data_IF_735653121604
#
_entry.id   IF_735653121604
#
_cell.length_a   1.000
_cell.length_b   1.000
_cell.length_c   1.000
_cell.angle_alpha   90.00
_cell.angle_beta   90.00
_cell.angle_gamma   90.00
#
_symmetry.space_group_name_H-M   'P 1'
#
loop_
_entity.id
_entity.type
_entity.pdbx_description
1 polymer ?
#
# COMPACT_ATOMS: atom_id res chain seq x y z
N UNK A 1 16.40 -8.72 -4.76
CA UNK A 1 15.53 -9.77 -4.73
C UNK A 1 14.45 -9.90 -4.04
N UNK A 2 13.15 -9.22 -4.42
CA UNK A 2 12.18 -9.52 -3.51
C UNK A 2 11.55 -11.09 -3.20
N UNK A 3 11.53 -11.45 -1.99
CA UNK A 3 10.66 -12.66 -2.36
C UNK A 3 9.09 -12.99 -1.93
N UNK A 4 8.59 -13.42 -2.63
CA UNK A 4 7.06 -13.55 -3.35
C UNK A 4 6.40 -13.81 -1.64
N UNK A 5 5.69 -12.75 -1.42
CA UNK A 5 4.74 -13.12 -0.29
C UNK A 5 4.26 -14.49 -0.30
N UNK A 6 4.16 -15.41 -1.02
CA UNK A 6 3.66 -16.25 -0.85
C UNK A 6 4.90 -17.30 -0.07
N UNK A 7 6.19 -17.35 -0.13
CA UNK A 7 6.85 -17.92 0.59
C UNK A 7 7.15 -17.30 2.20
N UNK A 8 6.46 -16.24 2.42
CA UNK A 8 5.68 -16.21 4.08
C UNK A 8 4.65 -16.57 4.36
N UNK A 9 3.72 -16.99 3.68
CA UNK A 9 2.35 -17.56 3.62
C UNK A 9 2.60 -18.99 4.21
N UNK A 10 3.49 -19.52 3.55
CA UNK A 10 3.52 -21.32 3.78
C UNK A 10 4.59 -21.48 4.57
N UNK A 11 5.40 -20.18 5.27
CA UNK A 11 6.69 -20.31 6.73
C UNK A 11 5.14 -20.38 7.30
N UNK A 12 4.21 -20.12 8.09
CA UNK A 12 3.32 -19.58 8.67
C UNK A 12 2.81 -20.77 8.88
N UNK A 13 2.26 -21.86 7.57
CA UNK A 13 1.33 -23.23 7.66
C UNK A 13 1.94 -24.40 7.65
N UNK A 14 3.71 -23.92 7.42
CA UNK A 14 4.61 -25.32 7.58
C UNK A 14 5.06 -26.18 8.96
N UNK A 15 5.00 -25.10 10.03
CA UNK A 15 5.32 -25.47 11.39
C UNK A 15 4.14 -25.55 12.21
N UNK A 16 3.32 -26.28 12.68
CA UNK A 16 2.53 -26.38 14.01
C UNK A 16 2.18 -24.71 14.33
N UNK A 17 0.81 -24.43 14.04
CA UNK A 17 0.39 -23.51 14.41
C UNK A 17 -0.84 -23.80 15.70
N UNK A 18 0.26 -23.52 17.08
CA UNK A 18 -0.96 -24.04 18.14
C UNK A 18 -1.64 -22.90 18.60
N UNK A 19 -1.92 -21.76 17.83
CA UNK A 19 -2.69 -20.74 18.51
C UNK A 19 -3.94 -19.86 16.92
N UNK A 20 -4.73 -20.19 17.66
CA UNK A 20 -5.68 -19.62 16.65
C UNK A 20 -6.11 -18.40 16.83
N UNK A 21 -6.07 -17.18 15.94
CA UNK A 21 -5.64 -15.83 15.79
C UNK A 21 -6.91 -15.16 14.97
N UNK A 22 -7.21 -13.94 14.81
CA UNK A 22 -7.83 -13.43 14.12
C UNK A 22 -7.78 -12.04 13.52
N UNK A 23 -7.25 -11.72 12.20
CA UNK A 23 -6.80 -10.27 12.20
C UNK A 23 -7.69 -9.45 12.36
N UNK A 24 -7.65 -8.11 12.42
CA UNK A 24 -8.50 -6.87 12.90
C UNK A 24 -8.47 -6.55 11.08
N UNK A 25 -9.41 -5.19 11.61
CA UNK A 25 -9.53 -4.39 9.86
C UNK A 25 -8.30 -3.39 9.68
N UNK A 26 -8.21 -3.61 8.45
CA UNK A 26 -6.90 -2.76 8.15
C UNK A 26 -7.64 -1.33 8.47
N UNK A 27 -6.40 -0.39 8.82
CA UNK A 27 -5.97 0.76 9.38
C UNK A 27 -6.64 1.58 7.64
N UNK A 28 -6.60 3.26 7.73
CA UNK A 28 -6.70 3.73 6.72
C UNK A 28 -5.43 3.82 6.40
N UNK A 29 -5.26 4.08 5.07
CA UNK A 29 -4.31 4.17 4.43
C UNK A 29 -3.15 5.16 4.78
N UNK A 30 -2.32 5.23 4.82
CA UNK A 30 -0.79 6.43 5.28
C UNK A 30 -1.19 7.23 4.60
N UNK A 31 -1.36 7.26 2.78
CA UNK A 31 -1.68 8.01 1.95
C UNK A 31 -2.66 7.89 1.02
N UNK A 32 -3.48 8.66 -0.11
CA UNK A 32 -4.16 8.37 -1.50
C UNK A 32 -4.11 8.57 -2.10
N UNK A 33 -2.26 8.22 -2.26
CA UNK A 33 -1.96 7.70 -3.86
C UNK A 33 -0.29 7.48 -3.73
N UNK A 34 0.56 7.27 -4.54
CA UNK A 34 1.71 7.09 -4.59
C UNK A 34 2.17 8.31 -5.02
N UNK A 35 3.18 8.97 -4.20
CA UNK A 35 3.70 9.50 -4.92
C UNK A 35 4.94 9.54 -6.03
N UNK A 36 4.80 10.04 -7.43
CA UNK A 36 6.16 9.71 -8.45
C UNK A 36 7.61 9.41 -8.01
N UNK A 37 7.99 8.43 -8.22
CA UNK A 37 9.47 7.67 -8.00
C UNK A 37 9.35 7.51 -6.24
N UNK A 38 8.37 7.18 -5.66
CA UNK A 38 8.33 6.94 -4.02
C UNK A 38 7.37 5.47 -4.01
N UNK A 39 7.99 4.73 -2.49
CA UNK A 39 7.31 3.48 -2.41
C UNK A 39 5.26 3.88 -1.68
N UNK A 40 4.64 2.69 -2.30
CA UNK A 40 3.17 3.25 -2.17
C UNK A 40 3.19 3.69 -1.17
N UNK A 41 1.86 4.18 -0.28
CA UNK A 41 1.30 4.18 1.49
C UNK A 41 0.93 3.10 1.73
N UNK A 42 0.76 2.48 2.71
CA UNK A 42 0.55 1.59 3.60
C UNK A 42 -0.12 1.82 4.29
N UNK A 43 -0.90 0.59 4.79
CA UNK A 43 -2.03 -0.04 5.66
C UNK A 43 -1.68 -0.87 6.71
N UNK A 44 -1.45 -0.78 7.88
CA UNK A 44 -1.50 -2.13 9.05
C UNK A 44 -2.73 -2.78 9.85
N UNK A 45 -2.61 -3.63 10.14
CA UNK A 45 -3.74 -4.49 11.00
C UNK A 45 -2.76 -5.50 12.11
N UNK A 46 -3.41 -5.66 12.77
CA UNK A 46 -3.15 -6.06 14.09
C UNK A 46 -4.15 -6.92 14.64
N UNK A 47 -3.71 -7.72 15.10
CA UNK A 47 -4.51 -9.06 15.91
C UNK A 47 -5.65 -8.74 17.37
N UNK A 48 -6.47 -9.10 17.00
CA UNK A 48 -7.59 -8.86 17.58
C UNK A 48 -7.13 -9.61 18.83
N UNK A 49 -6.97 -8.83 20.21
CA UNK A 49 -6.95 -9.02 21.68
C UNK A 49 -7.76 -9.77 21.95
N UNK A 50 -7.95 -11.18 22.44
CA UNK A 50 -8.60 -11.99 23.23
C UNK A 50 -9.46 -12.71 22.23
N UNK A 51 -9.01 -13.13 20.95
CA UNK A 51 -9.73 -13.99 20.16
C UNK A 51 -8.38 -15.31 19.65
N UNK A 52 -7.39 -14.74 20.61
CA UNK A 52 -6.09 -16.00 20.23
C UNK A 52 -6.96 -17.25 21.41
N UNK A 53 -7.13 -18.17 20.59
CA UNK A 53 -7.75 -19.46 20.84
C UNK A 53 -6.98 -20.86 20.76
N UNK A 54 -6.29 -20.65 22.25
CA UNK A 54 -5.58 -22.20 22.14
C UNK A 54 -5.99 -23.30 22.09
N UNK A 55 -5.86 -24.48 21.04
CA UNK A 55 -6.60 -25.77 20.90
C UNK A 55 -6.40 -26.72 22.56
N UNK A 56 -7.37 -27.21 22.67
CA UNK A 56 -7.90 -28.20 24.17
C UNK A 56 -6.53 -29.31 24.30
N UNK A 57 -6.08 -29.12 25.44
CA UNK A 57 -4.87 -30.49 25.37
C UNK A 57 -3.72 -29.91 25.21
N UNK A 58 -3.20 -28.91 24.74
CA UNK A 58 -2.20 -28.32 24.71
C UNK A 58 -1.54 -27.24 25.87
N UNK A 59 -2.13 -27.50 26.93
CA UNK A 59 -1.52 -26.87 27.82
C UNK A 59 -0.16 -27.01 28.82
N UNK A 60 0.39 -28.30 28.41
CA UNK A 60 1.65 -29.05 28.91
C UNK A 60 2.94 -28.45 28.91
N UNK A 61 2.73 -26.65 28.18
CA UNK A 61 4.15 -26.60 27.89
C UNK A 61 4.07 -25.06 28.41
N UNK A 62 4.49 -24.10 29.13
CA UNK A 62 4.40 -22.60 29.21
C UNK A 62 5.01 -21.65 28.12
N UNK A 63 5.98 -22.39 27.55
CA UNK A 63 6.45 -21.69 26.44
C UNK A 63 5.37 -21.29 25.19
N UNK A 64 4.09 -22.62 24.95
CA UNK A 64 3.06 -22.76 23.76
C UNK A 64 2.23 -21.21 24.97
N UNK A 65 2.33 -20.84 25.91
CA UNK A 65 1.14 -20.28 26.59
C UNK A 65 1.78 -18.49 26.26
N UNK A 66 3.33 -18.56 26.49
CA UNK A 66 3.89 -17.10 26.38
C UNK A 66 3.61 -16.92 24.60
N UNK A 67 3.99 -17.81 24.21
CA UNK A 67 3.91 -17.99 22.42
C UNK A 67 2.38 -17.54 21.95
N UNK A 68 1.41 -17.78 22.30
CA UNK A 68 -0.05 -17.49 21.89
C UNK A 68 -0.25 -16.09 23.01
N UNK A 69 0.54 -15.61 23.49
CA UNK A 69 0.41 -14.05 24.47
C UNK A 69 1.10 -13.68 23.43
N UNK A 70 2.42 -13.69 23.14
CA UNK A 70 3.35 -12.59 22.29
C UNK A 70 2.32 -12.52 20.98
N UNK A 71 2.26 -13.06 20.32
CA UNK A 71 1.14 -13.10 19.03
C UNK A 71 0.26 -12.39 18.93
N UNK A 72 -0.30 -11.59 20.53
CA UNK A 72 -1.56 -10.20 20.27
C UNK A 72 -0.67 -9.55 19.70
N UNK A 73 0.19 -8.98 20.35
CA UNK A 73 1.48 -8.17 19.18
C UNK A 73 1.88 -7.48 17.89
N UNK A 74 1.42 -8.97 17.35
CA UNK A 74 1.73 -8.70 15.85
C UNK A 74 0.97 -7.80 15.27
N UNK A 75 1.94 -7.22 13.83
CA UNK A 75 1.59 -6.23 13.10
C UNK A 75 1.79 -6.92 11.53
N UNK A 76 0.41 -6.64 10.72
CA UNK A 76 0.66 -7.20 8.97
C UNK A 76 0.54 -5.68 8.58
N UNK A 77 1.67 -5.79 7.30
CA UNK A 77 1.36 -4.42 6.72
C UNK A 77 1.22 -4.44 4.95
N UNK A 78 0.43 -4.10 4.46
CA UNK A 78 0.48 -4.14 2.81
C UNK A 78 0.57 -2.67 2.47
N UNK A 79 0.85 -2.79 1.16
CA UNK A 79 0.62 -1.31 0.16
C UNK A 79 -1.13 -1.31 -0.01
N UNK A 80 -1.41 0.01 0.25
CA UNK A 80 -2.28 0.44 -0.38
C UNK A 80 -2.40 2.20 -1.30
N UNK A 81 -3.84 1.99 -2.04
CA UNK A 81 -3.36 3.56 -2.85
C UNK A 81 -2.29 3.38 -3.60
N UNK A 82 -1.70 2.26 -4.71
CA UNK A 82 -1.09 2.13 -5.33
C UNK A 82 -0.73 3.11 -6.72
N UNK A 83 -1.78 3.28 -7.26
CA UNK A 83 -1.99 4.56 -8.36
C UNK A 83 -1.56 5.82 -7.81
N UNK A 84 -0.16 6.07 -8.88
CA UNK A 84 0.28 7.70 -8.97
C UNK A 84 -0.45 8.99 -8.58
N UNK A 85 -0.14 9.47 -7.52
CA UNK A 85 -0.77 11.07 -7.60
C UNK A 85 -0.98 11.16 -8.70
N UNK A 86 -1.85 11.99 -8.96
CA UNK A 86 -2.28 13.24 -10.02
C UNK A 86 -1.20 14.61 -10.32
N UNK A 87 -0.47 14.43 -11.65
CA UNK A 87 0.20 15.57 -11.27
C UNK A 87 -0.41 16.90 -12.17
N UNK A 88 -0.54 17.99 -11.62
CA UNK A 88 -0.73 19.36 -12.20
C UNK A 88 -0.52 19.57 -13.84
N UNK A 89 -1.60 19.82 -14.36
CA UNK A 89 -1.44 20.17 -15.68
C UNK A 89 -0.36 21.27 -15.87
N UNK A 90 -0.14 22.28 -14.90
CA UNK A 90 0.69 23.57 -15.07
C UNK A 90 2.27 22.99 -15.27
N UNK A 91 2.59 21.97 -14.42
CA UNK A 91 3.72 21.51 -14.25
C UNK A 91 4.56 21.08 -15.55
N UNK A 92 3.33 21.13 -16.65
CA UNK A 92 4.05 20.34 -18.03
C UNK A 92 4.13 22.02 -18.84
N UNK A 93 5.58 21.63 -19.53
CA UNK A 93 6.29 23.28 -19.89
C UNK A 93 5.17 23.33 -21.53
N UNK A 94 5.23 24.42 -21.93
CA UNK A 94 4.54 24.55 -23.47
C UNK A 94 5.91 23.94 -24.66
N UNK A 95 5.51 23.31 -25.63
CA UNK A 95 6.09 22.91 -26.84
C UNK A 95 6.48 23.86 -27.61
N UNK A 96 7.18 23.99 -29.07
CA UNK A 96 6.86 24.83 -29.78
C UNK A 96 5.73 24.74 -30.52
N UNK A 97 5.57 26.06 -31.06
CA UNK A 97 4.24 26.63 -31.96
C UNK A 97 4.11 26.05 -33.10
N UNK A 98 2.72 25.17 -33.00
CA UNK A 98 1.91 24.15 -34.17
C UNK A 98 1.07 25.32 -34.57
N UNK A 99 1.15 25.98 -35.91
CA UNK A 99 0.49 27.20 -36.01
C UNK A 99 0.09 28.48 -34.98
N UNK A 100 -1.05 28.83 -34.87
CA UNK A 100 -1.50 29.52 -33.90
C UNK A 100 -1.01 29.49 -32.24
N UNK A 101 -0.83 28.21 -32.02
CA UNK A 101 -0.92 27.63 -30.67
C UNK A 101 0.27 27.04 -30.45
N UNK A 102 0.40 26.89 -29.57
CA UNK A 102 1.64 25.69 -28.44
C UNK A 102 0.65 25.03 -27.47
N UNK A 103 1.01 23.43 -27.15
CA UNK A 103 0.43 22.57 -26.61
C UNK A 103 1.02 22.70 -25.42
N UNK A 104 1.20 21.98 -24.05
CA UNK A 104 1.83 21.42 -22.95
C UNK A 104 2.39 19.89 -23.64
N UNK A 105 3.25 20.06 -23.51
CA UNK A 105 4.37 18.47 -23.45
C UNK A 105 4.08 17.52 -22.05
N UNK A 106 3.12 16.90 -22.16
CA UNK A 106 2.81 15.82 -21.78
C UNK A 106 3.15 14.69 -22.07
N UNK A 107 4.04 13.63 -21.04
CA UNK A 107 4.42 12.67 -21.41
C UNK A 107 3.60 11.69 -21.47
N UNK A 108 3.63 10.35 -22.59
CA UNK A 108 3.24 9.48 -22.89
C UNK A 108 3.28 8.59 -22.10
N UNK A 109 2.81 8.69 -20.55
CA UNK A 109 2.87 7.69 -19.28
C UNK A 109 2.10 7.08 -18.84
N UNK A 110 1.47 6.24 -18.21
CA UNK A 110 0.03 5.95 -17.44
C UNK A 110 0.48 6.92 -16.30
N UNK A 111 0.14 7.88 -16.05
CA UNK A 111 0.01 8.96 -15.43
C UNK A 111 -1.21 9.93 -15.33
N UNK A 112 -2.40 10.05 -14.50
CA UNK A 112 -3.49 10.77 -14.16
C UNK A 112 -2.72 12.30 -14.10
N UNK A 113 -3.80 12.61 -14.86
CA UNK A 113 -3.59 14.82 -14.55
C UNK A 113 -4.18 15.45 -14.37
N UNK A 114 -4.15 16.38 -13.47
CA UNK A 114 -4.98 17.19 -12.88
C UNK A 114 -5.45 18.44 -13.37
N UNK A 115 -6.19 18.36 -14.30
CA UNK A 115 -6.84 19.56 -15.36
C UNK A 115 -7.08 20.86 -14.61
N UNK A 116 -7.34 20.96 -13.31
CA UNK A 116 -7.53 22.12 -12.86
C UNK A 116 -8.62 23.68 -13.43
N UNK A 117 -8.38 24.77 -13.42
CA UNK A 117 -8.62 25.48 -14.35
C UNK A 117 -7.44 26.09 -15.31
N UNK A 118 -6.50 25.17 -15.26
CA UNK A 118 -5.06 25.39 -16.38
C UNK A 118 -5.33 25.03 -17.69
N UNK A 119 -4.59 26.27 -18.54
CA UNK A 119 -4.58 25.92 -19.87
C UNK A 119 -4.30 25.26 -20.95
N UNK A 120 -4.52 24.41 -21.60
CA UNK A 120 -3.92 23.19 -21.95
C UNK A 120 -3.04 23.86 -23.06
N UNK A 121 -3.52 24.89 -24.18
CA UNK A 121 -2.70 25.50 -25.35
C UNK A 121 -3.03 27.24 -24.50
N UNK A 122 -1.85 27.87 -25.31
CA UNK A 122 -1.58 29.42 -25.41
C UNK A 122 -1.59 29.58 -26.67
N UNK A 123 -1.94 30.44 -26.81
CA UNK A 123 -1.58 31.69 -28.11
C UNK A 123 -0.08 31.57 -28.25
N UNK A 124 0.28 31.80 -29.81
CA UNK A 124 1.73 31.52 -29.63
C UNK A 124 1.31 33.49 -30.91
N UNK A 125 2.46 34.32 -30.56
CA UNK A 125 2.46 35.68 -31.08
C UNK A 125 2.60 35.61 -33.06
#
# INVERSE_FOLDING_TARGET
MATPIVSKYNQMIGESRPCYYEWGPWSPCTGTCRPHGQDPPIRVRKIIAGLTIMPRGLFRTKNLLNHCRSIANYTDSAPCNVAECPVSLRSFPFGKCVGKKRFRLIPRISQHINLGEDQFYMACD
#
